data_IF_525689505014
#
_entry.id   IF_525689505014
#
_cell.length_a   1.000
_cell.length_b   1.000
_cell.length_c   1.000
_cell.angle_alpha   90.00
_cell.angle_beta   90.00
_cell.angle_gamma   90.00
#
_symmetry.space_group_name_H-M   'P 1'
#
loop_
_entity.id
_entity.type
_entity.pdbx_description
1 polymer ?
#
# COMPACT_ATOMS: atom_id res chain seq x y z
N UNK A 1 -12.57 -21.54 5.53
CA UNK A 1 -13.68 -22.63 5.72
C UNK A 1 -12.44 -23.45 6.65
N UNK A 2 -13.00 -24.14 7.71
CA UNK A 2 -12.25 -25.54 8.44
C UNK A 2 -12.57 -26.43 7.94
N UNK A 3 -11.72 -27.01 8.04
CA UNK A 3 -11.94 -29.01 8.14
C UNK A 3 -11.73 -29.87 9.25
N UNK A 4 -13.09 -30.29 9.47
CA UNK A 4 -12.51 -31.45 10.70
C UNK A 4 -12.43 -32.61 10.05
N UNK A 5 -11.03 -33.38 10.77
CA UNK A 5 -10.57 -34.44 10.42
C UNK A 5 -10.84 -35.75 11.18
N UNK A 6 -10.90 -36.65 11.21
CA UNK A 6 -11.81 -37.87 12.41
C UNK A 6 -10.90 -39.20 12.23
N UNK A 7 -10.32 -39.71 13.14
CA UNK A 7 -9.56 -40.82 13.21
C UNK A 7 -10.06 -41.36 14.56
N UNK A 8 -9.18 -42.95 14.27
CA UNK A 8 -9.53 -43.97 15.65
C UNK A 8 -9.44 -43.17 17.15
N UNK A 9 -8.31 -42.18 17.67
CA UNK A 9 -8.34 -41.88 18.60
C UNK A 9 -8.46 -40.17 18.32
N UNK A 10 -8.99 -39.53 17.92
CA UNK A 10 -9.82 -38.03 18.10
C UNK A 10 -9.85 -37.95 16.75
N UNK A 11 -10.23 -36.07 17.00
CA UNK A 11 -10.22 -35.23 15.70
C UNK A 11 -9.41 -34.27 15.47
N UNK A 12 -8.86 -33.57 14.20
CA UNK A 12 -8.39 -32.49 13.91
C UNK A 12 -8.86 -31.61 13.75
N UNK A 13 -9.07 -30.20 13.88
CA UNK A 13 -9.06 -28.98 12.96
C UNK A 13 -8.01 -28.55 12.26
N UNK A 14 -8.74 -27.83 11.14
CA UNK A 14 -7.64 -27.43 10.05
C UNK A 14 -8.31 -26.09 9.42
N UNK A 15 -8.03 -24.97 9.65
CA UNK A 15 -7.98 -23.61 9.22
C UNK A 15 -7.52 -23.59 7.67
N UNK A 16 -8.41 -24.39 6.61
CA UNK A 16 -7.82 -24.26 5.09
C UNK A 16 -7.26 -23.30 4.45
N UNK A 17 -7.65 -22.21 4.66
CA UNK A 17 -7.13 -20.76 4.16
C UNK A 17 -5.88 -20.83 4.71
N UNK A 18 -5.66 -20.43 6.19
CA UNK A 18 -4.14 -20.51 6.56
C UNK A 18 -3.12 -20.93 6.40
N UNK A 19 -3.81 -22.71 6.53
CA UNK A 19 -3.00 -24.31 6.34
C UNK A 19 -2.25 -23.50 4.81
N UNK A 20 -2.82 -23.35 3.95
CA UNK A 20 -2.63 -23.12 2.36
C UNK A 20 -2.59 -21.83 2.07
N UNK A 21 -2.11 -20.52 3.11
CA UNK A 21 -1.12 -19.79 3.02
C UNK A 21 0.41 -20.01 3.06
N UNK A 22 0.37 -21.30 4.13
CA UNK A 22 2.02 -21.18 4.05
C UNK A 22 2.54 -21.88 2.77
N UNK A 23 1.69 -21.85 1.73
CA UNK A 23 2.58 -22.64 0.73
C UNK A 23 3.50 -23.47 0.16
N UNK A 24 3.28 -24.32 1.10
CA UNK A 24 3.89 -25.98 1.53
C UNK A 24 3.52 -26.81 0.90
N UNK A 25 3.55 -27.51 -0.43
CA UNK A 25 3.57 -28.35 -1.07
C UNK A 25 3.37 -29.51 -0.16
N UNK A 26 4.65 -29.99 0.79
CA UNK A 26 5.29 -30.63 1.45
C UNK A 26 4.05 -30.89 2.77
N UNK A 27 3.66 -29.94 3.00
CA UNK A 27 2.61 -29.89 4.28
C UNK A 27 1.15 -30.59 3.44
N UNK A 28 0.80 -29.99 2.42
CA UNK A 28 -0.46 -30.02 1.48
C UNK A 28 -0.22 -31.90 1.13
N UNK A 29 0.53 -32.25 0.91
CA UNK A 29 0.99 -33.64 0.76
C UNK A 29 0.76 -34.25 2.16
N UNK A 30 1.04 -34.15 3.34
CA UNK A 30 1.22 -34.93 4.44
C UNK A 30 -0.16 -34.30 4.85
N UNK A 31 -1.07 -33.89 4.75
CA UNK A 31 -2.26 -33.44 5.30
C UNK A 31 -3.24 -34.55 3.86
N UNK A 32 -3.11 -34.48 3.02
CA UNK A 32 -4.05 -35.26 2.22
C UNK A 32 -3.91 -36.67 2.57
N UNK A 33 -2.63 -37.15 2.70
CA UNK A 33 -2.01 -38.62 3.26
C UNK A 33 -3.62 -38.79 4.31
N UNK A 34 -3.05 -37.88 5.42
CA UNK A 34 -3.89 -37.95 6.51
C UNK A 34 -5.20 -37.72 6.31
N UNK A 35 -5.82 -36.98 5.41
CA UNK A 35 -7.00 -37.18 5.48
C UNK A 35 -7.93 -38.38 4.50
N UNK A 36 -6.84 -38.56 3.39
CA UNK A 36 -7.25 -40.20 2.95
C UNK A 36 -7.26 -41.76 3.73
N UNK A 37 -6.70 -41.69 4.86
CA UNK A 37 -6.82 -42.65 5.91
C UNK A 37 -7.59 -42.16 7.15
N UNK A 38 -8.53 -41.20 7.07
CA UNK A 38 -9.24 -41.00 8.09
C UNK A 38 -10.47 -41.59 8.02
N UNK A 39 -11.80 -41.41 8.83
CA UNK A 39 -12.67 -41.48 8.88
C UNK A 39 -13.72 -40.44 8.08
N UNK A 40 -13.03 -39.18 7.32
CA UNK A 40 -13.95 -38.18 6.09
C UNK A 40 -12.66 -37.90 5.17
N UNK A 41 -12.60 -38.77 4.13
CA UNK A 41 -11.81 -38.78 3.18
C UNK A 41 -12.29 -37.73 1.87
N UNK A 42 -13.84 -37.12 2.29
CA UNK A 42 -14.68 -36.46 1.60
C UNK A 42 -13.81 -34.94 2.12
N UNK A 43 -13.24 -34.57 2.76
CA UNK A 43 -12.32 -33.48 3.16
C UNK A 43 -11.00 -33.30 1.76
N UNK A 44 -10.83 -34.40 1.22
CA UNK A 44 -10.00 -34.21 0.30
C UNK A 44 -10.56 -33.23 -1.16
N UNK A 45 -12.25 -33.50 -1.03
CA UNK A 45 -12.88 -33.24 -2.32
C UNK A 45 -12.88 -31.35 -1.84
N UNK A 46 -13.03 -30.91 -0.63
CA UNK A 46 -13.65 -29.94 0.07
C UNK A 46 -12.21 -28.99 -0.20
N UNK A 47 -10.65 -29.59 -0.15
CA UNK A 47 -9.91 -28.72 -0.29
C UNK A 47 -9.85 -28.79 -1.90
N UNK A 48 -10.40 -29.47 -2.80
CA UNK A 48 -10.18 -29.42 -4.35
C UNK A 48 -11.20 -28.36 -4.89
N UNK A 49 -12.71 -28.06 -4.51
CA UNK A 49 -13.66 -27.43 -4.13
C UNK A 49 -13.02 -26.12 -3.70
N UNK A 50 -12.61 -25.86 -2.73
CA UNK A 50 -12.03 -24.72 -2.28
C UNK A 50 -10.71 -23.73 -3.04
N UNK A 51 -10.21 -24.77 -3.71
CA UNK A 51 -8.54 -24.40 -4.44
C UNK A 51 -9.38 -24.25 -6.15
N UNK A 52 -10.15 -24.81 -6.39
CA UNK A 52 -11.15 -24.78 -7.66
C UNK A 52 -11.42 -23.38 -7.97
N UNK A 53 -12.19 -22.80 -6.63
CA UNK A 53 -13.22 -21.75 -6.56
C UNK A 53 -11.99 -20.59 -6.48
N UNK A 54 -11.22 -21.16 -5.74
CA UNK A 54 -10.08 -20.04 -5.64
C UNK A 54 -9.23 -19.20 -7.00
N UNK A 55 -9.65 -20.24 -7.91
CA UNK A 55 -8.57 -20.49 -8.90
C UNK A 55 -9.01 -20.05 -10.51
N UNK A 56 -10.57 -20.21 -10.46
CA UNK A 56 -11.71 -19.47 -11.15
C UNK A 56 -11.73 -17.41 -10.60
N UNK A 57 -11.65 -17.50 -10.13
CA UNK A 57 -11.70 -16.00 -9.38
C UNK A 57 -10.28 -15.22 -9.60
N UNK A 58 -9.24 -16.25 -10.05
CA UNK A 58 -7.61 -15.74 -9.83
C UNK A 58 -7.85 -14.36 -11.00
N UNK A 59 -8.40 -14.60 -12.16
CA UNK A 59 -8.22 -13.40 -13.08
C UNK A 59 -9.01 -12.14 -12.63
N UNK A 60 -10.19 -12.22 -12.17
CA UNK A 60 -11.21 -11.49 -11.74
C UNK A 60 -10.29 -10.30 -10.64
N UNK A 61 -9.82 -11.15 -9.52
CA UNK A 61 -8.93 -10.64 -8.32
C UNK A 61 -7.85 -9.65 -8.80
N UNK A 62 -7.23 -10.46 -9.96
CA UNK A 62 -5.86 -10.26 -10.54
C UNK A 62 -6.19 -8.49 -11.08
N UNK A 63 -7.15 -8.41 -12.24
CA UNK A 63 -7.81 -7.39 -12.81
C UNK A 63 -7.94 -6.47 -11.56
N UNK A 64 -9.00 -6.60 -10.94
CA UNK A 64 -9.43 -5.97 -10.02
C UNK A 64 -7.69 -5.13 -9.03
N UNK A 65 -7.25 -6.05 -8.76
CA UNK A 65 -6.16 -4.92 -8.47
C UNK A 65 -5.04 -3.99 -9.18
N UNK A 66 -4.90 -5.20 -10.19
CA UNK A 66 -4.16 -3.96 -11.44
C UNK A 66 -4.66 -2.80 -12.13
N UNK A 67 -6.15 -2.83 -11.70
CA UNK A 67 -7.41 -0.97 -11.99
C UNK A 67 -6.62 -0.18 -10.71
N UNK A 68 -6.32 -1.04 -9.79
CA UNK A 68 -6.22 -0.25 -8.28
C UNK A 68 -4.78 0.77 -8.51
N UNK A 69 -4.11 -0.20 -9.01
CA UNK A 69 -2.88 -0.20 -9.01
C UNK A 69 -1.97 0.69 -9.89
N UNK A 70 -3.08 0.65 -10.98
CA UNK A 70 -2.76 2.07 -11.87
C UNK A 70 -3.44 3.37 -11.35
N UNK A 71 -4.69 3.19 -11.27
CA UNK A 71 -5.28 4.18 -10.19
C UNK A 71 -4.60 4.99 -9.17
N UNK A 72 -4.15 4.50 -8.31
CA UNK A 72 -2.79 4.80 -6.97
C UNK A 72 -1.47 5.22 -8.19
N UNK A 73 -1.11 4.78 -9.24
CA UNK A 73 0.10 5.11 -9.50
C UNK A 73 -0.12 6.34 -10.34
N UNK A 74 -1.23 6.74 -10.72
CA UNK A 74 -1.77 8.17 -11.34
C UNK A 74 -1.86 9.06 -10.56
N UNK A 75 -2.69 9.12 -9.16
CA UNK A 75 -3.06 9.61 -8.17
C UNK A 75 -1.16 10.07 -7.71
N UNK A 76 -0.25 9.00 -7.19
CA UNK A 76 0.65 9.21 -7.07
C UNK A 76 1.41 10.56 -7.81
N UNK A 77 1.70 10.25 -8.92
CA UNK A 77 2.13 10.88 -9.80
C UNK A 77 1.78 12.57 -10.05
N UNK A 78 0.46 12.55 -9.90
CA UNK A 78 -0.42 14.58 -9.63
C UNK A 78 0.20 14.37 -8.46
N UNK A 79 -0.04 14.15 -7.25
CA UNK A 79 0.42 14.67 -5.44
C UNK A 79 2.17 14.81 -5.92
N UNK A 80 3.10 14.37 -6.56
CA UNK A 80 4.27 14.18 -6.61
C UNK A 80 4.18 15.87 -7.72
N UNK A 81 3.42 15.77 -9.07
CA UNK A 81 3.51 17.37 -9.51
C UNK A 81 2.99 18.73 -8.26
N UNK A 82 1.86 17.96 -7.83
CA UNK A 82 1.42 19.32 -7.09
C UNK A 82 2.64 19.75 -6.07
N UNK A 83 3.02 18.18 -5.13
CA UNK A 83 4.26 19.04 -4.46
C UNK A 83 5.66 19.80 -5.10
N UNK A 84 5.98 19.41 -6.15
CA UNK A 84 7.29 20.41 -7.13
C UNK A 84 6.28 21.82 -7.31
N UNK A 85 5.21 21.92 -7.93
CA UNK A 85 4.77 23.51 -8.30
C UNK A 85 5.02 24.20 -6.32
N UNK A 86 4.31 23.64 -5.47
CA UNK A 86 3.95 24.17 -4.60
C UNK A 86 5.83 24.48 -3.85
N UNK A 87 6.65 23.38 -3.79
CA UNK A 87 7.88 23.76 -3.67
C UNK A 87 8.42 25.16 -4.49
N UNK A 88 8.14 25.46 -5.76
CA UNK A 88 8.49 26.14 -6.43
C UNK A 88 8.20 27.45 -6.00
N UNK A 89 6.53 27.65 -6.15
CA UNK A 89 6.17 29.19 -5.29
C UNK A 89 7.17 29.13 -3.86
N UNK A 90 7.18 28.06 -2.71
CA UNK A 90 7.78 28.30 -1.74
C UNK A 90 9.13 29.29 -1.80
N UNK A 91 10.06 28.16 -2.82
CA UNK A 91 10.85 28.80 -3.02
C UNK A 91 11.50 30.44 -3.59
N UNK A 92 9.91 30.70 -4.55
CA UNK A 92 10.15 31.83 -5.36
C UNK A 92 9.73 33.56 -3.99
N UNK A 93 8.95 32.79 -3.04
CA UNK A 93 8.62 33.81 -2.07
C UNK A 93 9.54 33.55 -1.17
N UNK A 94 10.85 32.91 -0.65
CA UNK A 94 11.53 32.83 -0.16
C UNK A 94 12.81 33.57 -0.76
N UNK A 95 12.80 33.91 -2.04
CA UNK A 95 14.16 34.56 -2.68
C UNK A 95 13.28 36.40 -2.28
N UNK A 96 12.04 36.42 -2.26
CA UNK A 96 11.48 37.72 -1.88
C UNK A 96 11.70 37.70 -0.39
N UNK A 97 11.53 37.13 0.55
CA UNK A 97 12.33 37.21 2.21
C UNK A 97 13.79 37.53 1.68
N UNK A 98 14.49 36.69 1.31
CA UNK A 98 15.97 36.89 1.34
C UNK A 98 16.54 39.06 0.71
N UNK A 99 15.91 38.98 -0.88
CA UNK A 99 15.59 40.59 -0.72
C UNK A 99 15.70 41.17 0.15
N UNK A 100 14.36 41.63 0.57
CA UNK A 100 13.46 42.15 1.13
C UNK A 100 14.57 42.32 2.65
N UNK A 101 14.71 41.41 3.17
CA UNK A 101 16.19 40.84 4.08
C UNK A 101 17.08 41.90 3.96
N UNK A 102 17.85 42.00 2.85
CA UNK A 102 19.04 42.77 2.50
C UNK A 102 18.96 44.12 2.27
N UNK A 103 17.66 44.33 1.79
CA UNK A 103 17.48 45.90 1.49
C UNK A 103 17.20 46.45 2.78
N UNK A 104 16.63 45.64 4.28
CA UNK A 104 16.62 45.78 5.14
C UNK A 104 17.49 46.45 6.17
N UNK A 105 18.54 45.32 5.67
CA UNK A 105 19.51 45.45 6.35
C UNK A 105 21.00 46.38 6.11
N UNK A 106 20.45 46.77 4.81
CA UNK A 106 21.76 47.93 4.68
C UNK A 106 21.21 49.65 5.59
N UNK A 107 20.22 49.15 5.99
CA UNK A 107 19.70 50.63 6.42
C UNK A 107 19.84 50.81 7.77
N UNK A 108 19.87 51.65 8.42
CA UNK A 108 20.31 51.77 10.15
C UNK A 108 18.65 51.26 10.94
N UNK A 109 19.16 50.75 11.75
CA UNK A 109 17.66 50.36 12.58
C UNK A 109 17.09 50.91 12.83
N UNK A 110 15.29 50.95 13.21
CA UNK A 110 14.68 51.93 13.89
C UNK A 110 14.34 53.41 12.60
N UNK A 111 15.59 53.46 11.62
CA UNK A 111 14.86 54.22 10.21
C UNK A 111 13.39 54.16 9.98
N UNK A 112 12.77 55.22 9.15
CA UNK A 112 11.27 55.18 8.71
C UNK A 112 11.46 53.95 7.48
N UNK A 113 12.55 54.22 6.62
CA UNK A 113 12.58 53.31 5.61
C UNK A 113 13.37 51.86 6.11
N UNK A 114 13.67 51.67 7.34
CA UNK A 114 14.29 50.02 7.79
C UNK A 114 12.58 49.84 8.15
N UNK A 115 12.27 50.52 9.09
CA UNK A 115 10.78 49.85 9.52
C UNK A 115 9.92 49.49 8.30
N UNK A 116 9.78 50.64 7.26
CA UNK A 116 9.12 50.11 5.99
C UNK A 116 9.81 48.41 5.42
N UNK A 117 11.06 48.87 5.10
CA UNK A 117 11.61 47.42 4.52
C UNK A 117 11.22 45.97 5.35
N UNK A 118 11.63 46.35 7.24
CA UNK A 118 11.05 45.10 7.80
C UNK A 118 9.58 44.54 7.89
N UNK A 119 8.44 46.21 7.73
CA UNK A 119 6.87 45.61 7.01
C UNK A 119 6.77 44.70 6.13
N UNK A 120 7.61 44.69 5.12
CA UNK A 120 7.88 44.17 3.58
C UNK A 120 8.09 42.69 3.95
N UNK A 121 9.42 42.21 4.96
CA UNK A 121 10.03 41.13 5.27
C UNK A 121 8.76 40.62 6.29
N UNK A 122 7.81 41.07 7.13
CA UNK A 122 7.37 40.32 7.90
C UNK A 122 5.82 39.92 6.68
N UNK A 123 5.23 40.57 5.49
CA UNK A 123 4.45 40.21 4.93
C UNK A 123 4.95 39.20 3.59
N UNK A 124 5.96 38.78 3.52
CA UNK A 124 6.67 37.99 3.13
C UNK A 124 6.59 36.62 3.65
N UNK A 125 7.07 36.62 4.63
CA UNK A 125 7.00 35.54 6.12
C UNK A 125 5.45 35.19 5.99
N UNK A 126 4.92 36.43 6.19
CA UNK A 126 3.43 35.93 6.28
C UNK A 126 2.60 34.73 5.32
N UNK A 127 3.07 35.28 3.49
CA UNK A 127 3.05 34.62 3.00
C UNK A 127 3.31 33.23 2.27
N UNK A 128 4.37 33.08 3.28
CA UNK A 128 5.16 31.52 3.79
C UNK A 128 4.48 30.87 4.18
N UNK A 129 3.28 31.10 4.75
CA UNK A 129 2.53 30.06 6.35
C UNK A 129 1.84 29.23 5.43
N UNK A 130 0.68 29.45 4.50
CA UNK A 130 -0.32 28.61 4.15
C UNK A 130 0.87 27.79 2.99
N UNK A 131 1.24 28.22 2.14
CA UNK A 131 2.28 26.98 0.98
C UNK A 131 2.91 26.17 1.59
N UNK A 132 3.78 26.41 2.94
CA UNK A 132 4.30 25.59 3.95
C UNK A 132 3.21 24.33 4.65
N UNK A 133 2.29 24.57 4.88
CA UNK A 133 0.63 23.94 5.63
C UNK A 133 0.48 23.38 4.30
N UNK A 134 0.08 23.59 3.17
CA UNK A 134 -0.19 22.77 1.88
C UNK A 134 1.29 21.28 1.53
N UNK A 135 2.12 21.93 1.69
CA UNK A 135 3.34 21.02 1.38
C UNK A 135 3.04 20.19 2.61
N UNK A 136 3.16 20.44 3.79
CA UNK A 136 2.68 19.23 5.17
C UNK A 136 1.76 18.42 4.46
N UNK A 137 0.79 18.92 4.56
CA UNK A 137 -0.75 18.35 4.21
C UNK A 137 -0.19 17.31 3.02
N UNK A 138 0.06 18.17 1.36
CA UNK A 138 0.68 17.10 0.35
C UNK A 138 1.57 16.14 0.31
N UNK A 139 2.46 16.55 1.38
CA UNK A 139 3.55 15.14 1.86
C UNK A 139 2.73 13.93 2.35
N UNK A 140 2.07 14.07 3.55
CA UNK A 140 1.38 13.16 4.29
C UNK A 140 0.44 12.57 3.44
N UNK A 141 -0.47 13.02 2.38
CA UNK A 141 -0.98 12.45 1.72
C UNK A 141 -0.39 11.85 0.61
N UNK A 142 0.51 11.98 0.03
CA UNK A 142 1.73 11.16 -0.85
C UNK A 142 1.79 9.86 0.25
N UNK A 143 2.32 10.41 1.45
CA UNK A 143 3.04 9.20 1.76
C UNK A 143 1.73 7.56 1.59
N UNK A 144 0.25 8.59 2.11
CA UNK A 144 -0.74 7.70 2.04
C UNK A 144 -1.18 6.69 0.94
N UNK A 145 -0.82 7.49 -0.08
CA UNK A 145 -0.98 6.92 -1.68
C UNK A 145 -0.21 5.98 -1.75
N UNK A 146 1.22 6.42 -1.65
CA UNK A 146 2.32 5.14 -1.47
C UNK A 146 2.56 3.91 -0.94
N UNK A 147 1.70 4.04 0.21
CA UNK A 147 1.57 2.99 1.07
C UNK A 147 0.40 2.18 0.73
N UNK A 148 -0.79 2.90 -0.06
CA UNK A 148 -1.94 1.78 -0.51
C UNK A 148 -1.83 1.33 -2.11
N UNK A 149 -0.74 2.45 -2.89
CA UNK A 149 -0.18 1.42 -3.66
C UNK A 149 0.57 0.30 -3.24
N UNK A 150 1.59 0.11 -2.72
CA UNK A 150 2.39 -0.58 -2.18
C UNK A 150 1.59 -1.76 -1.20
N UNK A 151 0.37 -1.63 -0.54
CA UNK A 151 -0.37 -2.47 -0.34
C UNK A 151 -1.26 -3.42 -1.55
N UNK A 152 -1.65 -2.93 -2.57
CA UNK A 152 -2.08 -3.54 -3.63
C UNK A 152 -0.86 -4.25 -4.53
N UNK A 153 -0.10 -3.98 -4.54
CA UNK A 153 1.10 -4.49 -4.85
C UNK A 153 1.49 -5.84 -4.60
N UNK A 154 1.73 -5.84 -3.51
CA UNK A 154 1.46 -6.82 -2.21
C UNK A 154 0.56 -8.07 -2.38
N UNK A 155 -0.67 -7.60 -2.69
CA UNK A 155 -1.71 -8.53 -2.74
C UNK A 155 -1.98 -8.87 -4.46
N UNK A 156 -0.97 -8.28 -5.13
CA UNK A 156 -1.23 -8.75 -6.57
C UNK A 156 -0.69 -9.79 -6.88
N UNK A 157 0.87 -9.50 -5.97
CA UNK A 157 2.19 -9.97 -6.56
C UNK A 157 1.40 -11.88 -5.39
N UNK A 158 0.86 -11.59 -4.09
CA UNK A 158 0.25 -12.84 -3.56
C UNK A 158 -0.96 -13.51 -4.64
N UNK A 159 -1.44 -12.92 -5.20
CA UNK A 159 -2.01 -13.75 -6.00
C UNK A 159 -1.51 -13.87 -7.05
N UNK A 160 -0.29 -14.07 -8.14
CA UNK A 160 0.40 -14.70 -8.95
C UNK A 160 0.79 -15.81 -7.78
N UNK A 161 1.70 -15.11 -7.10
CA UNK A 161 1.63 -16.77 -6.23
C UNK A 161 0.97 -17.93 -5.64
N UNK A 162 -0.29 -17.31 -5.42
CA UNK A 162 -1.24 -18.51 -5.02
C UNK A 162 -1.78 -18.93 -5.99
N UNK A 163 -1.55 -18.45 -7.11
CA UNK A 163 -1.81 -19.63 -8.58
C UNK A 163 -1.29 -20.50 -8.68
N UNK A 164 -0.06 -20.69 -9.14
CA UNK A 164 0.96 -21.04 -9.42
C UNK A 164 1.18 -22.57 -7.76
N UNK A 165 0.90 -22.05 -6.94
CA UNK A 165 0.59 -22.90 -5.55
C UNK A 165 -0.37 -23.56 -5.69
N UNK A 166 -1.88 -22.95 -5.73
CA UNK A 166 -3.23 -23.77 -6.20
C UNK A 166 -2.79 -24.73 -7.38
N UNK A 167 -2.21 -24.60 -8.27
CA UNK A 167 -2.11 -25.52 -9.34
C UNK A 167 -1.77 -26.56 -8.81
N UNK A 168 -0.37 -26.47 -8.01
CA UNK A 168 0.13 -27.70 -7.77
C UNK A 168 -0.55 -28.46 -7.00
N UNK A 169 -1.70 -27.62 -5.67
CA UNK A 169 -2.17 -28.45 -4.92
C UNK A 169 -3.25 -29.41 -5.66
N UNK A 170 -4.02 -29.04 -7.22
CA UNK A 170 -4.88 -30.03 -7.02
C UNK A 170 -3.98 -31.15 -8.36
N UNK A 171 -2.65 -31.19 -8.43
CA UNK A 171 -1.99 -32.05 -9.00
C UNK A 171 -1.95 -33.06 -8.22
N UNK A 172 -1.94 -32.82 -6.91
CA UNK A 172 -1.40 -33.35 -5.69
C UNK A 172 -2.72 -34.24 -5.54
N UNK A 173 -4.10 -34.09 -5.82
CA UNK A 173 -5.48 -34.57 -5.22
C UNK A 173 -6.02 -35.40 -5.89
N UNK A 174 -6.35 -36.48 -6.03
CA UNK A 174 -6.71 -37.61 -6.72
C UNK A 174 -7.95 -37.89 -6.81
#
# INVERSE_FOLDING_TARGET
MDLEIRYENGSMMVHLEEFLNIRSITKVRKLLKLIRSSFNPECEQQIKEFVQEQTEQFEQVQKEHSIYIEGYTQKVKYAEQQIMQTKHCISQIQTGVKNSQLLRDSHRKNTKVWKDRNADVKKYRERLKEPRNTLKEQKKELKELKFLLRSRQQSFDRNIRNKDFYKKVLENIT
#
